data_IF_387901750733
#
_entry.id   IF_387901750733
#
_cell.length_a   1.000
_cell.length_b   1.000
_cell.length_c   1.000
_cell.angle_alpha   90.00
_cell.angle_beta   90.00
_cell.angle_gamma   90.00
#
_symmetry.space_group_name_H-M   'P 1'
#
loop_
_entity.id
_entity.type
_entity.pdbx_description
1 polymer ?
#
# COMPACT_ATOMS: atom_id res chain seq x y z
N UNK A 1 -2.46 -8.83 59.85
CA UNK A 1 -2.00 -8.64 58.42
C UNK A 1 -3.50 -8.75 57.53
N UNK A 2 -3.27 -7.52 56.42
CA UNK A 2 -4.46 -7.34 55.86
C UNK A 2 -4.89 -6.27 55.09
N UNK A 3 -4.03 -5.20 55.34
CA UNK A 3 -4.87 -3.54 54.82
C UNK A 3 -3.81 -2.99 53.79
N UNK A 4 -2.64 -3.06 54.49
CA UNK A 4 -1.39 -2.12 53.38
C UNK A 4 -0.86 -3.09 52.05
N UNK A 5 -0.66 -4.42 52.82
CA UNK A 5 -0.54 -5.56 51.65
C UNK A 5 -1.12 -5.78 50.46
N UNK A 6 -2.62 -5.62 50.22
CA UNK A 6 -3.87 -5.57 49.70
C UNK A 6 -3.45 -3.98 48.68
N UNK A 7 -3.33 -3.34 49.37
CA UNK A 7 -2.85 -1.79 48.59
C UNK A 7 -1.94 -1.71 47.59
N UNK A 8 -0.73 -2.64 48.07
CA UNK A 8 0.45 -2.68 47.50
C UNK A 8 0.28 -3.55 46.42
N UNK A 9 -0.37 -4.44 46.52
CA UNK A 9 -1.04 -5.64 45.15
C UNK A 9 -1.43 -4.73 44.36
N UNK A 10 -2.56 -4.25 44.80
CA UNK A 10 -3.40 -3.60 43.86
C UNK A 10 -3.14 -2.69 42.91
N UNK A 11 -2.25 -1.56 44.04
CA UNK A 11 -1.24 -0.89 42.94
C UNK A 11 0.19 -1.61 41.60
N UNK A 12 0.47 -2.57 42.03
CA UNK A 12 1.29 -3.14 41.40
C UNK A 12 0.48 -3.86 40.07
N UNK A 13 -0.61 -4.20 40.30
CA UNK A 13 -1.57 -4.65 39.50
C UNK A 13 -2.49 -3.79 38.03
N UNK A 14 -2.69 -2.53 38.85
CA UNK A 14 -2.98 -1.37 38.27
C UNK A 14 -2.18 -0.64 37.77
N UNK A 15 -0.69 -0.84 37.86
CA UNK A 15 0.54 -0.44 36.86
C UNK A 15 0.79 -1.27 36.05
N UNK A 16 0.90 -2.63 36.01
CA UNK A 16 0.83 -3.78 35.38
C UNK A 16 0.01 -3.57 34.18
N UNK A 17 -1.14 -3.74 34.41
CA UNK A 17 -3.04 -2.99 33.66
C UNK A 17 -2.19 -2.09 33.05
N UNK A 18 -2.06 -0.86 33.45
CA UNK A 18 -1.89 0.35 32.36
C UNK A 18 -0.76 0.13 31.32
N UNK A 19 0.61 -0.59 31.98
CA UNK A 19 1.96 -0.67 31.11
C UNK A 19 1.40 -1.47 29.82
N UNK A 20 0.54 -2.53 30.41
CA UNK A 20 -0.08 -3.52 29.46
C UNK A 20 -0.80 -2.83 28.29
N UNK A 21 -1.85 -2.04 28.84
CA UNK A 21 -2.88 -1.63 27.76
C UNK A 21 -2.09 -0.34 26.97
N UNK A 22 -0.85 0.36 27.31
CA UNK A 22 -0.41 1.57 26.56
C UNK A 22 0.69 0.66 25.43
N UNK A 23 1.34 -0.61 25.88
CA UNK A 23 1.99 -1.81 24.83
C UNK A 23 0.73 -2.24 24.37
N UNK A 24 -0.61 -2.44 24.47
CA UNK A 24 -1.39 -2.51 23.30
C UNK A 24 -1.83 -1.84 22.58
N UNK A 25 -1.74 -0.37 22.84
CA UNK A 25 -2.13 0.94 22.16
C UNK A 25 -1.19 1.37 21.13
N UNK A 26 0.43 1.16 21.96
CA UNK A 26 1.22 1.35 20.88
C UNK A 26 1.35 0.32 19.58
N UNK A 27 1.04 -0.78 19.94
CA UNK A 27 1.13 -2.08 18.98
C UNK A 27 0.13 -1.87 18.13
N UNK A 28 -1.09 -1.35 18.55
CA UNK A 28 -2.03 -0.36 17.18
C UNK A 28 -1.87 0.51 16.54
N UNK A 29 -1.18 1.25 17.21
CA UNK A 29 -1.03 1.98 16.49
C UNK A 29 0.19 2.47 15.25
N UNK A 30 0.82 1.57 15.83
CA UNK A 30 1.95 0.70 14.73
C UNK A 30 1.37 0.32 13.76
N UNK A 31 0.84 -0.31 13.64
CA UNK A 31 -0.23 -1.24 12.55
C UNK A 31 -1.06 -0.86 12.18
N UNK A 32 -1.51 0.41 12.57
CA UNK A 32 -2.39 1.53 11.60
C UNK A 32 -0.97 2.12 10.70
N UNK A 33 -0.53 2.69 11.15
CA UNK A 33 0.69 3.17 10.58
C UNK A 33 1.61 2.52 8.78
N UNK A 34 1.61 1.33 9.30
CA UNK A 34 2.33 0.55 8.27
C UNK A 34 1.00 -0.03 7.36
N UNK A 35 -0.23 0.05 7.59
CA UNK A 35 -1.25 0.27 6.66
C UNK A 35 -1.62 1.68 5.86
N UNK A 36 -1.88 2.80 6.52
CA UNK A 36 -1.41 4.07 6.23
C UNK A 36 -0.52 4.20 4.87
N UNK A 37 1.13 3.61 5.31
CA UNK A 37 2.07 3.26 4.50
C UNK A 37 1.82 2.63 3.47
N UNK A 38 1.32 1.53 3.39
CA UNK A 38 0.92 0.78 2.14
C UNK A 38 -0.14 1.49 1.31
N UNK A 39 -1.42 1.81 1.86
CA UNK A 39 -1.84 2.27 0.94
C UNK A 39 -1.71 4.08 0.02
N UNK A 40 -0.54 4.57 0.99
CA UNK A 40 -0.03 5.69 0.21
C UNK A 40 1.13 5.41 -1.01
N UNK A 41 1.70 3.77 -1.15
CA UNK A 41 2.67 3.43 -1.87
C UNK A 41 1.44 3.12 -2.59
N UNK A 42 0.24 2.43 -2.79
CA UNK A 42 -0.44 1.92 -3.29
C UNK A 42 -1.00 3.25 -4.57
N UNK A 43 -1.87 4.57 -3.65
CA UNK A 43 -1.83 5.69 -4.30
C UNK A 43 -1.03 5.87 -5.09
N UNK A 44 0.34 6.22 -4.58
CA UNK A 44 1.63 6.63 -5.70
C UNK A 44 1.95 5.69 -7.32
N UNK A 45 1.29 4.69 -6.82
CA UNK A 45 1.63 3.22 -8.24
C UNK A 45 0.78 4.19 -8.83
N UNK A 46 -0.67 3.83 -8.17
CA UNK A 46 -2.07 4.46 -9.48
C UNK A 46 -1.76 4.85 -10.09
N UNK A 47 -1.52 6.36 -9.08
CA UNK A 47 -0.79 7.27 -10.10
C UNK A 47 0.17 7.60 -11.15
N UNK A 48 1.35 6.69 -11.13
CA UNK A 48 1.95 6.05 -12.09
C UNK A 48 1.89 5.11 -13.26
N UNK A 49 0.26 4.82 -12.68
CA UNK A 49 -0.25 3.96 -13.75
C UNK A 49 -1.05 4.54 -15.05
N UNK A 50 -1.36 5.32 -14.55
CA UNK A 50 -2.86 6.72 -14.86
C UNK A 50 -1.58 7.76 -15.94
N UNK A 51 -0.64 8.17 -15.36
CA UNK A 51 0.27 8.84 -15.89
C UNK A 51 0.33 7.90 -17.71
N UNK A 52 1.28 6.78 -17.38
CA UNK A 52 2.13 5.69 -18.34
C UNK A 52 0.50 5.65 -19.25
N UNK A 53 -0.50 4.85 -18.64
CA UNK A 53 -2.06 4.71 -19.68
C UNK A 53 -2.27 5.93 -20.22
N UNK A 54 -1.78 7.46 -20.04
CA UNK A 54 -2.14 8.68 -20.50
C UNK A 54 -1.14 8.31 -21.66
N UNK A 55 0.05 8.55 -20.88
CA UNK A 55 1.37 8.22 -22.58
C UNK A 55 1.17 7.73 -23.68
N UNK A 56 0.86 6.23 -23.32
CA UNK A 56 0.34 5.28 -24.42
C UNK A 56 -0.53 5.66 -25.19
N UNK A 57 -1.70 6.20 -24.29
CA UNK A 57 -2.83 7.05 -25.22
C UNK A 57 -2.78 7.86 -26.13
N UNK A 58 -1.87 8.62 -25.85
CA UNK A 58 -1.10 9.96 -26.63
C UNK A 58 -0.89 9.51 -27.68
N UNK A 59 0.49 8.93 -27.35
CA UNK A 59 1.11 8.31 -28.75
C UNK A 59 0.27 7.30 -29.61
N UNK A 60 -0.72 6.91 -29.18
CA UNK A 60 -1.65 5.73 -29.86
C UNK A 60 -2.28 6.80 -30.71
N UNK A 61 -3.27 8.45 -30.22
CA UNK A 61 -3.22 9.05 -31.07
C UNK A 61 -2.64 9.95 -32.37
N UNK A 62 -1.78 10.13 -31.78
CA UNK A 62 -0.85 10.83 -32.87
C UNK A 62 -0.24 9.84 -33.52
N UNK A 63 -0.17 8.34 -33.60
CA UNK A 63 0.38 7.60 -34.65
C UNK A 63 -0.96 7.44 -35.59
N UNK A 64 -2.24 7.29 -34.95
CA UNK A 64 -3.54 7.46 -35.94
C UNK A 64 -3.68 8.36 -36.58
N UNK A 65 -3.01 9.81 -35.91
CA UNK A 65 -3.43 10.92 -36.66
C UNK A 65 -2.36 10.95 -38.08
N UNK A 66 -1.41 9.95 -38.13
CA UNK A 66 -0.42 10.29 -39.04
C UNK A 66 -1.03 8.69 -40.39
N UNK A 67 -2.22 8.47 -40.03
CA UNK A 67 -2.44 7.38 -41.01
C UNK A 67 -1.82 5.92 -40.50
N UNK A 68 -1.31 5.62 -39.56
CA UNK A 68 -0.43 4.43 -39.34
C UNK A 68 -1.45 3.20 -39.29
N UNK A 69 -1.17 2.10 -39.28
CA UNK A 69 -2.33 0.96 -39.43
C UNK A 69 -2.31 0.62 -37.70
N UNK A 70 -3.52 0.02 -37.15
CA UNK A 70 -3.15 -0.44 -36.51
C UNK A 70 -2.39 -1.54 -35.42
N UNK A 71 -2.08 -2.43 -36.42
CA UNK A 71 -1.06 -3.56 -35.88
C UNK A 71 0.27 -2.81 -35.73
N UNK A 72 0.68 -1.64 -36.80
CA UNK A 72 1.96 -0.58 -36.60
C UNK A 72 2.14 0.14 -35.37
N UNK A 73 0.84 0.58 -34.87
CA UNK A 73 0.67 1.45 -33.29
C UNK A 73 0.56 0.03 -32.66
N UNK A 74 0.50 -1.18 -32.32
CA UNK A 74 0.68 -1.84 -31.17
C UNK A 74 1.91 -2.11 -31.31
N UNK A 75 2.70 -2.31 -32.14
CA UNK A 75 4.20 -2.72 -32.58
C UNK A 75 5.17 -1.29 -32.53
N UNK A 76 4.29 -0.44 -32.13
CA UNK A 76 5.62 0.97 -32.19
C UNK A 76 6.02 0.43 -30.46
N UNK A 77 7.32 1.26 -30.67
CA UNK A 77 8.81 0.77 -29.23
C UNK A 77 7.85 1.54 -28.30
N UNK A 78 7.56 3.06 -28.46
CA UNK A 78 7.25 3.59 -27.22
C UNK A 78 5.75 2.83 -26.80
N UNK A 79 4.45 2.49 -27.24
CA UNK A 79 3.50 1.70 -26.72
C UNK A 79 4.51 0.56 -26.21
N UNK A 80 4.95 -0.11 -26.75
CA UNK A 80 5.43 -1.68 -26.32
C UNK A 80 6.12 -1.50 -24.91
N UNK A 81 6.92 -0.81 -25.01
CA UNK A 81 7.36 -0.69 -23.65
C UNK A 81 7.00 0.69 -22.69
N UNK A 82 5.31 1.36 -22.97
CA UNK A 82 4.82 1.21 -21.85
C UNK A 82 3.64 0.34 -21.63
N UNK A 83 3.63 -0.02 -21.82
CA UNK A 83 2.70 -1.63 -21.70
C UNK A 83 3.50 -2.30 -21.04
N UNK A 84 4.74 -3.17 -21.20
CA UNK A 84 5.91 -3.64 -20.32
C UNK A 84 5.75 -2.93 -19.08
N UNK A 85 5.55 -1.27 -18.91
CA UNK A 85 5.78 -0.92 -17.74
C UNK A 85 4.52 -0.96 -17.01
N UNK A 86 3.23 -0.60 -17.54
CA UNK A 86 2.27 -0.62 -16.89
C UNK A 86 1.97 -2.31 -16.23
N UNK A 87 2.77 -3.09 -17.08
CA UNK A 87 2.55 -4.68 -16.54
C UNK A 87 3.56 -4.74 -15.11
N UNK A 88 4.57 -4.28 -15.43
CA UNK A 88 5.55 -4.27 -13.88
C UNK A 88 4.82 -3.49 -13.16
N UNK A 89 4.08 -2.54 -13.15
CA UNK A 89 3.15 -1.84 -12.22
C UNK A 89 1.93 -2.25 -11.63
N UNK A 90 1.34 -3.22 -12.47
CA UNK A 90 0.24 -3.93 -12.25
C UNK A 90 1.10 -5.19 -11.01
N UNK A 91 2.02 -5.88 -11.68
CA UNK A 91 2.70 -6.66 -10.28
C UNK A 91 3.26 -5.65 -9.16
N UNK A 92 3.84 -5.05 -9.20
CA UNK A 92 4.25 -4.39 -7.88
C UNK A 92 2.57 -4.07 -7.11
N UNK A 93 1.75 -3.76 -7.42
CA UNK A 93 0.38 -3.46 -7.30
C UNK A 93 -0.27 -4.46 -6.76
N UNK A 94 -0.31 -5.73 -7.20
CA UNK A 94 -0.85 -7.15 -6.92
C UNK A 94 0.20 -7.41 -5.62
N UNK A 95 1.51 -6.92 -5.81
CA UNK A 95 2.26 -7.73 -4.17
C UNK A 95 1.75 -6.82 -3.21
N UNK A 96 1.58 -5.28 -3.31
CA UNK A 96 1.35 -3.99 -2.38
C UNK A 96 -0.19 -4.91 -1.65
N UNK A 97 -1.53 -5.16 -2.47
CA UNK A 97 -2.40 -5.60 -2.06
C UNK A 97 -2.48 -6.90 -1.16
N UNK A 98 -1.59 -7.78 -1.36
CA UNK A 98 -1.54 -8.88 -1.09
C UNK A 98 -0.53 -8.64 0.70
N UNK A 99 0.32 -7.73 0.82
CA UNK A 99 1.06 -6.99 1.88
C UNK A 99 0.23 -6.42 2.62
N UNK A 100 -0.68 -5.64 2.14
CA UNK A 100 -1.91 -5.11 2.96
C UNK A 100 -2.62 -6.22 3.62
N UNK A 101 -3.25 -6.98 2.61
CA UNK A 101 -4.26 -7.97 3.68
C UNK A 101 -3.37 -9.23 4.55
N UNK A 102 -2.30 -9.18 4.39
CA UNK A 102 -1.51 -9.84 5.39
C UNK A 102 -0.89 -8.93 7.16
N UNK A 103 -1.02 -7.40 6.38
CA UNK A 103 -0.67 -6.76 7.41
C UNK A 103 -2.34 -6.76 8.79
N UNK A 104 -3.46 -6.57 7.84
CA UNK A 104 -4.67 -6.59 8.44
C UNK A 104 -4.91 -8.30 9.32
N UNK A 105 -4.70 -9.18 8.21
CA UNK A 105 -4.82 -10.28 9.45
C UNK A 105 -3.69 -10.77 9.95
N UNK A 106 -2.89 -9.56 10.29
CA UNK A 106 -1.72 -10.06 11.51
C UNK A 106 -2.07 -8.80 12.65
N UNK A 107 -3.67 -8.22 12.55
CA UNK A 107 -3.78 -6.89 13.74
C UNK A 107 -5.11 -7.61 14.64
#
# INVERSE_FOLDING_TARGET
>A
MGLLQRVKQDLRVGWASLRYGAAQAANRAMVETELLQLRRELRKLDGRFGDLSRDIGERAVELQERNVTTEQILSDFEIVRGADQAQELKLQRAKLLAEMEDAKASS
#
